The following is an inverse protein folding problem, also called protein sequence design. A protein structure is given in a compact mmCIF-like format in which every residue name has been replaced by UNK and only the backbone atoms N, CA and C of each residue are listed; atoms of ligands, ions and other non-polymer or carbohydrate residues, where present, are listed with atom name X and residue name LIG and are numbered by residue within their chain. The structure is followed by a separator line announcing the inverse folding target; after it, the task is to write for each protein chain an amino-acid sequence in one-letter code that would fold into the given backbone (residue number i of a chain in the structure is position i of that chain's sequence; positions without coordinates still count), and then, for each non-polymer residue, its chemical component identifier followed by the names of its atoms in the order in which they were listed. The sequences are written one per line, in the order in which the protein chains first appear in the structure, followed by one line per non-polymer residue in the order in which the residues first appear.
data_IF_396727253579
#
_entry.id   IF_396727253579
#
_cell.length_a   1.000
_cell.length_b   1.000
_cell.length_c   1.000
_cell.angle_alpha   90.00
_cell.angle_beta   90.00
_cell.angle_gamma   90.00
#
_symmetry.space_group_name_H-M   'P 1'
#
loop_
_entity.id
_entity.type
_entity.pdbx_description
1 polymer ?
#
# COMPACT_ATOMS: atom_id res chain seq x y z
N UNK A 1 5.05 2.35 -23.90
CA UNK A 1 3.90 2.29 -23.88
C UNK A 1 3.57 2.03 -21.95
N UNK A 2 3.49 1.25 -21.91
CA UNK A 2 3.42 0.03 -20.27
C UNK A 2 4.55 1.27 -19.43
N UNK A 3 5.69 1.12 -19.88
CA UNK A 3 6.65 1.98 -18.82
C UNK A 3 5.88 3.23 -18.35
N UNK A 4 5.50 3.98 -18.81
CA UNK A 4 5.06 5.57 -18.35
C UNK A 4 3.18 5.35 -17.62
N UNK A 5 2.77 4.36 -16.91
CA UNK A 5 2.14 3.72 -16.39
C UNK A 5 2.58 3.55 -15.11
N UNK A 6 3.71 2.49 -15.09
CA UNK A 6 4.32 2.31 -13.95
C UNK A 6 4.86 2.88 -13.00
N UNK A 7 5.38 4.44 -14.17
CA UNK A 7 5.93 5.72 -13.20
C UNK A 7 4.39 6.56 -12.45
N UNK A 8 3.90 6.57 -12.83
CA UNK A 8 2.58 7.01 -12.08
C UNK A 8 2.02 6.76 -11.12
N UNK A 9 2.55 4.78 -10.99
CA UNK A 9 1.79 3.98 -10.07
C UNK A 9 2.92 3.90 -8.74
N UNK A 10 4.27 3.95 -9.18
CA UNK A 10 5.09 4.21 -8.17
C UNK A 10 5.37 5.27 -7.36
N UNK A 11 4.70 6.85 -7.46
CA UNK A 11 4.20 8.04 -7.00
C UNK A 11 3.46 7.46 -5.83
N UNK A 12 2.51 6.62 -5.73
CA UNK A 12 1.36 5.93 -4.99
C UNK A 12 1.92 5.84 -3.77
N UNK A 13 3.06 5.01 -3.21
CA UNK A 13 4.09 4.65 -1.57
C UNK A 13 4.51 6.02 -1.34
N UNK A 14 5.35 6.81 -2.27
CA UNK A 14 5.81 8.31 -1.75
C UNK A 14 4.64 8.89 -1.11
N UNK A 15 3.69 9.46 -1.75
CA UNK A 15 3.03 9.92 -1.21
C UNK A 15 2.08 9.89 -0.11
N UNK A 16 1.87 8.86 0.55
CA UNK A 16 1.44 8.26 1.30
C UNK A 16 2.27 8.86 2.77
N UNK A 17 0.81 9.89 3.41
CA UNK A 17 1.49 11.01 4.56
C UNK A 17 2.74 11.97 4.41
N UNK A 18 2.72 12.30 2.88
CA UNK A 18 3.04 13.35 2.52
C UNK A 18 1.93 14.58 1.89
N UNK A 19 1.12 13.86 1.31
CA UNK A 19 -0.24 14.60 0.59
C UNK A 19 -1.37 14.64 1.77
N UNK A 20 -1.68 16.29 1.62
CA UNK A 20 -2.81 16.53 2.65
C UNK A 20 -4.29 15.46 2.18
N UNK A 21 -4.41 15.43 0.80
CA UNK A 21 -5.62 14.77 0.57
C UNK A 21 -5.08 13.52 -0.43
N UNK A 22 -4.65 12.52 0.34
CA UNK A 22 -3.91 11.17 -0.27
C UNK A 22 -5.41 10.29 -1.10
N UNK A 23 -6.67 10.10 -0.40
CA UNK A 23 -7.81 9.42 -1.37
C UNK A 23 -7.89 10.77 -2.68
N UNK A 24 -7.91 11.76 -2.81
CA UNK A 24 -8.46 12.55 -4.10
C UNK A 24 -6.84 12.47 -4.90
N UNK A 25 -5.35 12.31 -3.99
CA UNK A 25 -4.35 11.96 -4.94
C UNK A 25 -4.41 11.23 -5.77
N UNK A 26 -4.72 9.91 -4.68
CA UNK A 26 -4.60 8.34 -5.26
C UNK A 26 -5.63 7.91 -6.57
N UNK A 27 -6.97 8.82 -6.44
CA UNK A 27 -8.24 8.79 -7.85
C UNK A 27 -7.58 9.39 -8.80
N UNK A 28 -6.74 10.60 -8.63
CA UNK A 28 -6.44 11.12 -10.00
C UNK A 28 -5.55 10.18 -10.63
N UNK A 29 -4.99 9.45 -9.60
CA UNK A 29 -3.76 8.64 -10.07
C UNK A 29 -4.10 6.99 -11.14
N UNK A 30 -5.50 6.89 -10.43
CA UNK A 30 -5.58 6.04 -11.05
C UNK A 30 -6.59 6.47 -12.37
N UNK A 31 -7.23 7.38 -12.24
CA UNK A 31 -7.87 7.77 -13.64
C UNK A 31 -7.07 8.33 -14.73
N UNK A 32 -5.83 9.10 -14.02
CA UNK A 32 -4.81 8.93 -15.05
C UNK A 32 -4.34 7.75 -15.83
N UNK A 33 -3.59 6.54 -15.27
CA UNK A 33 -3.67 5.30 -15.80
C UNK A 33 -4.47 4.55 -16.28
N UNK A 34 -6.04 5.10 -16.31
CA UNK A 34 -7.32 4.61 -16.85
C UNK A 34 -7.31 5.10 -17.89
N UNK A 35 -6.86 6.10 -18.43
CA UNK A 35 -7.82 7.59 -19.42
C UNK A 35 -6.20 6.56 -20.67
N UNK A 36 -4.98 6.71 -20.11
CA UNK A 36 -3.80 6.28 -20.89
C UNK A 36 -3.64 5.22 -21.55
N UNK A 37 -4.55 3.82 -20.37
CA UNK A 37 -4.75 2.69 -21.08
C UNK A 37 -6.14 2.29 -22.34
N UNK A 38 -7.04 3.60 -22.05
CA UNK A 38 -7.99 3.48 -22.82
C UNK A 38 -7.28 4.17 -24.56
N UNK A 39 -6.67 4.91 -24.10
CA UNK A 39 -6.12 6.12 -25.92
C UNK A 39 -5.18 4.64 -25.94
N UNK A 40 -5.00 3.55 -25.61
CA UNK A 40 -3.80 2.67 -26.01
C UNK A 40 -4.92 1.78 -26.88
N UNK A 41 -6.31 1.46 -26.08
CA UNK A 41 -6.67 0.48 -26.65
C UNK A 41 -7.42 1.10 -27.68
N UNK A 42 -7.71 1.96 -27.94
CA UNK A 42 -8.67 2.83 -29.18
C UNK A 42 -7.50 2.90 -30.32
N UNK A 43 -6.06 2.97 -30.08
CA UNK A 43 -5.22 3.09 -30.73
C UNK A 43 -4.42 1.81 -31.74
N UNK A 44 -5.05 0.41 -31.11
CA UNK A 44 -4.76 -0.85 -30.96
C UNK A 44 -5.31 -1.73 -32.24
N UNK A 45 -4.33 -1.99 -33.08
CA UNK A 45 -5.12 -2.74 -33.95
C UNK A 45 -4.46 -4.27 -34.35
N UNK A 46 -3.87 -4.76 -32.75
CA UNK A 46 -3.40 -6.26 -32.49
C UNK A 46 -4.30 -6.71 -31.67
N UNK A 47 -4.66 -8.08 -32.04
CA UNK A 47 -5.13 -8.94 -31.19
C UNK A 47 -6.45 -8.44 -30.12
N UNK A 48 -7.49 -9.49 -30.35
CA UNK A 48 -8.87 -9.21 -29.86
C UNK A 48 -8.43 -10.00 -27.87
N UNK A 49 -6.86 -10.71 -28.25
CA UNK A 49 -6.16 -11.09 -26.64
C UNK A 49 -6.24 -9.82 -25.68
N UNK A 50 -5.48 -9.08 -26.44
CA UNK A 50 -4.74 -8.01 -25.54
C UNK A 50 -6.33 -6.34 -25.40
N UNK A 51 -6.55 -6.48 -26.18
CA UNK A 51 -7.89 -5.54 -25.84
C UNK A 51 -8.61 -6.22 -24.72
N UNK A 52 -8.87 -6.94 -24.25
CA UNK A 52 -9.58 -7.62 -23.17
C UNK A 52 -8.62 -7.45 -21.95
N UNK A 53 -7.39 -7.90 -22.02
CA UNK A 53 -7.00 -7.79 -20.79
C UNK A 53 -6.57 -6.02 -20.43
N UNK A 54 -6.46 -5.20 -21.62
CA UNK A 54 -6.33 -3.81 -21.22
C UNK A 54 -8.06 -3.35 -20.49
N UNK A 55 -9.13 -3.97 -21.07
CA UNK A 55 -10.19 -3.81 -20.53
C UNK A 55 -10.69 -4.21 -18.70
N UNK A 56 -9.71 -5.35 -18.44
CA UNK A 56 -9.93 -6.15 -17.36
C UNK A 56 -9.61 -4.65 -16.20
N UNK A 57 -8.23 -4.29 -16.77
CA UNK A 57 -7.01 -3.30 -15.88
C UNK A 57 -8.04 -2.10 -16.01
N UNK A 58 -8.87 -1.83 -16.92
CA UNK A 58 -9.41 -0.30 -16.86
C UNK A 58 -10.58 -0.64 -15.75
N UNK A 59 -11.40 -2.00 -15.52
CA UNK A 59 -12.25 -1.75 -14.54
C UNK A 59 -11.74 -1.85 -13.33
N UNK A 60 -10.75 -3.02 -12.85
CA UNK A 60 -9.74 -3.21 -11.76
C UNK A 60 -9.28 -1.70 -11.52
N UNK A 61 -8.86 -0.71 -12.30
CA UNK A 61 -8.14 0.77 -11.54
C UNK A 61 -9.46 1.81 -11.34
N UNK A 62 -10.79 1.37 -11.98
CA UNK A 62 -12.21 1.81 -11.46
C UNK A 62 -12.89 1.78 -10.13
N UNK A 63 -12.69 0.23 -9.62
CA UNK A 63 -12.96 -0.50 -8.84
C UNK A 63 -12.03 -0.01 -7.18
N UNK A 64 -10.77 0.65 -7.79
CA UNK A 64 -9.46 1.01 -6.37
C UNK A 64 -9.83 2.54 -7.04
N UNK A 65 -10.11 2.92 -7.66
CA UNK A 65 -10.73 4.34 -7.62
C UNK A 65 -12.06 4.58 -6.42
N UNK A 66 -12.71 3.85 -6.92
CA UNK A 66 -14.24 3.87 -5.92
C UNK A 66 -14.20 3.04 -4.77
N UNK A 67 -12.58 2.22 -4.76
CA UNK A 67 -12.62 1.84 -3.22
C UNK A 67 -11.77 3.00 -1.86
N UNK A 68 -11.10 4.18 -3.10
CA UNK A 68 -10.56 5.40 -2.49
C UNK A 68 -11.69 6.00 -1.63
N UNK A 69 -13.17 6.12 -1.89
CA UNK A 69 -14.16 6.81 -1.07
C UNK A 69 -14.35 5.95 0.43
N UNK A 70 -13.56 4.61 0.04
CA UNK A 70 -14.04 3.96 1.61
C UNK A 70 -13.04 4.01 2.42
N UNK A 71 -11.66 4.72 2.37
CA UNK A 71 -10.93 4.54 2.70
C UNK A 71 -9.70 3.63 2.48
N UNK A 72 -10.24 3.01 1.72
CA UNK A 72 -9.34 1.49 1.28
C UNK A 72 -8.22 2.36 -0.04
N UNK A 73 -6.86 1.93 0.20
CA UNK A 73 -6.12 2.07 -1.32
C UNK A 73 -5.07 0.60 -1.10
N UNK A 74 -5.14 -0.01 -2.64
CA UNK A 74 -4.32 -1.15 -3.10
C UNK A 74 -3.06 -0.61 -3.82
N UNK A 75 -2.26 -0.32 -3.31
CA UNK A 75 -0.87 0.06 -3.69
C UNK A 75 0.35 -1.22 -4.29
N UNK A 76 0.33 -0.90 -5.82
CA UNK A 76 1.52 -2.58 -6.34
C UNK A 76 2.88 -1.76 -6.04
N UNK A 77 3.30 -2.40 -5.41
CA UNK A 77 4.70 -2.39 -5.24
C UNK A 77 5.89 -3.43 -6.22
N UNK A 78 6.64 -2.50 -6.61
CA UNK A 78 7.78 -3.10 -7.08
C UNK A 78 8.77 -3.38 -6.16
N UNK A 79 9.30 -4.80 -6.22
CA UNK A 79 10.21 -5.87 -5.75
C UNK A 79 11.26 -6.32 -6.61
N UNK A 80 12.68 -7.21 -6.54
CA UNK A 80 13.34 -7.33 -7.59
C UNK A 80 12.70 -8.69 -7.89
N UNK A 81 12.17 -9.28 -7.00
CA UNK A 81 11.79 -10.75 -7.35
C UNK A 81 10.04 -10.45 -7.55
N UNK A 82 9.49 -10.10 -8.09
CA UNK A 82 8.25 -9.35 -8.79
C UNK A 82 6.96 -8.29 -7.91
N UNK A 83 6.09 -8.36 -8.46
CA UNK A 83 5.12 -6.94 -8.15
C UNK A 83 4.48 -7.51 -6.42
N UNK A 84 4.57 -7.15 -5.57
CA UNK A 84 3.64 -7.18 -4.07
C UNK A 84 2.90 -6.00 -4.51
N UNK A 85 1.55 -6.60 -3.79
CA UNK A 85 0.75 -5.54 -3.15
C UNK A 85 0.55 -5.21 -1.81
N UNK A 86 0.72 -4.06 -1.46
CA UNK A 86 -0.13 -3.39 -0.18
C UNK A 86 -1.73 -3.14 -0.29
N UNK A 87 -2.31 -3.33 0.48
CA UNK A 87 -3.48 -2.97 0.87
C UNK A 87 -3.23 -2.03 2.25
N UNK A 88 -3.90 -0.86 2.35
CA UNK A 88 -4.43 0.03 3.03
C UNK A 88 -5.66 0.32 3.48
N UNK A 89 -6.08 0.06 4.78
CA UNK A 89 -7.60 0.35 4.85
C UNK A 89 -7.55 1.25 6.35
N UNK A 90 -7.88 2.63 6.15
CA UNK A 90 -8.20 3.84 7.04
C UNK A 90 -9.82 3.36 7.68
N UNK A 91 -9.58 3.31 8.93
CA UNK A 91 -10.56 2.87 10.00
C UNK A 91 -10.72 4.17 10.67
N UNK A 92 -11.36 5.02 10.18
CA UNK A 92 -11.71 6.89 11.11
C UNK A 92 -12.83 6.42 11.57
N UNK A 93 -12.61 6.24 13.53
CA UNK A 93 -13.70 6.08 13.92
C UNK A 93 -14.74 6.80 14.05
N UNK A 94 -15.48 5.67 14.47
CA UNK A 94 -17.28 6.13 14.29
C UNK A 94 -17.62 6.00 16.12
N UNK A 95 -18.79 6.22 16.44
CA UNK A 95 -19.11 6.35 17.76
C UNK A 95 -18.89 5.33 18.95
N UNK A 96 -18.55 4.12 18.08
CA UNK A 96 -17.63 3.55 19.20
C UNK A 96 -16.05 3.44 18.79
N UNK A 97 -15.88 3.74 18.74
CA UNK A 97 -14.34 3.91 18.50
C UNK A 97 -12.97 5.44 18.93
N UNK A 98 -12.97 5.42 19.29
CA UNK A 98 -11.95 7.24 20.05
C UNK A 98 -11.01 7.17 19.05
N UNK A 99 -10.32 6.12 18.64
CA UNK A 99 -9.15 6.21 17.82
C UNK A 99 -8.91 5.82 16.31
N UNK A 100 -8.68 6.84 15.68
CA UNK A 100 -8.74 5.98 14.10
C UNK A 100 -7.38 4.74 14.21
N UNK A 101 -7.45 3.88 13.13
CA UNK A 101 -6.75 2.78 13.10
C UNK A 101 -6.34 2.86 11.05
N UNK A 102 -5.33 2.30 10.96
CA UNK A 102 -5.12 1.54 10.10
C UNK A 102 -4.63 0.33 10.05
N UNK A 103 -5.48 -0.60 8.84
CA UNK A 103 -4.83 -1.79 8.70
C UNK A 103 -4.27 -1.85 7.26
N UNK A 104 -3.02 -2.45 7.65
CA UNK A 104 -2.20 -3.14 6.42
C UNK A 104 -1.72 -4.29 6.36
N UNK A 105 -2.40 -4.91 4.48
CA UNK A 105 -2.41 -6.06 4.49
C UNK A 105 -0.98 -6.18 3.34
N UNK A 106 0.04 -6.60 3.53
CA UNK A 106 1.15 -6.72 2.49
C UNK A 106 1.03 -8.31 2.14
N UNK A 107 0.83 -8.67 0.73
CA UNK A 107 0.70 -9.71 0.20
C UNK A 107 1.99 -10.11 -0.37
N UNK A 108 2.54 -11.05 -0.15
CA UNK A 108 4.04 -11.20 -0.37
C UNK A 108 4.35 -12.26 -1.28
N UNK A 109 5.09 -12.60 -2.03
CA UNK A 109 5.73 -13.76 -2.91
C UNK A 109 5.51 -14.95 -2.08
N UNK A 110 4.79 -16.27 -2.46
CA UNK A 110 4.64 -17.32 -2.36
C UNK A 110 3.43 -17.30 -1.42
N UNK A 111 2.47 -16.53 -1.03
CA UNK A 111 1.03 -16.38 -1.01
C UNK A 111 1.74 -16.15 0.89
N UNK A 112 2.72 -15.59 0.98
CA UNK A 112 3.07 -15.36 2.60
C UNK A 112 2.14 -14.05 2.79
N UNK A 113 1.61 -13.66 4.12
CA UNK A 113 0.65 -12.53 3.81
C UNK A 113 1.14 -12.04 5.34
N UNK A 114 1.40 -10.94 5.33
CA UNK A 114 1.53 -9.81 6.45
C UNK A 114 0.95 -8.84 6.74
N UNK A 115 -0.22 -9.14 8.14
CA UNK A 115 -1.09 -8.22 8.45
C UNK A 115 -0.41 -7.15 10.01
N UNK A 116 -0.56 -6.12 9.81
CA UNK A 116 -0.63 -5.24 10.65
C UNK A 116 -1.80 -4.33 11.09
N UNK A 117 -1.71 -4.08 12.35
CA UNK A 117 -2.83 -2.82 12.61
C UNK A 117 -2.19 -1.71 13.44
N UNK A 118 -2.06 -0.75 13.01
CA UNK A 118 -1.50 0.67 13.44
C UNK A 118 -2.97 1.76 14.11
N UNK A 119 -2.43 1.98 14.85
CA UNK A 119 -3.54 3.16 15.88
C UNK A 119 -2.88 4.03 16.02
N UNK A 120 -3.39 5.41 16.02
CA UNK A 120 -3.41 6.69 16.20
C UNK A 120 -3.41 7.29 17.99
N UNK A 121 -2.49 6.89 19.13
CA UNK A 121 -3.10 6.85 20.18
C UNK A 121 -2.22 8.42 20.92
N UNK A 122 -1.32 8.34 21.73
CA UNK A 122 -0.26 9.09 22.25
C UNK A 122 0.72 9.37 21.04
N UNK A 123 0.08 8.34 19.95
CA UNK A 123 1.42 8.35 18.58
C UNK A 123 1.06 7.50 17.79
N UNK A 124 1.92 6.76 16.91
CA UNK A 124 1.17 5.66 16.52
C UNK A 124 2.10 4.32 16.88
N UNK A 125 1.16 3.35 16.74
CA UNK A 125 1.97 2.06 17.53
C UNK A 125 1.14 0.82 16.52
N UNK A 126 1.98 -0.19 16.68
CA UNK A 126 1.33 -0.94 15.72
C UNK A 126 0.95 -1.66 16.89
N UNK A 127 -0.25 -2.18 16.93
CA UNK A 127 -1.27 -3.37 17.64
C UNK A 127 -1.02 -4.41 17.71
N UNK A 128 -0.72 -4.99 16.28
CA UNK A 128 -0.90 -6.56 15.83
C UNK A 128 -0.44 -6.49 14.84
N UNK A 129 0.46 -7.85 14.78
CA UNK A 129 1.12 -7.85 14.28
C UNK A 129 0.69 -9.63 13.31
N UNK A 130 0.53 -10.41 12.37
CA UNK A 130 0.29 -11.57 11.88
C UNK A 130 0.98 -11.74 10.85
N UNK A 131 1.53 -12.65 10.58
CA UNK A 131 2.39 -13.56 9.21
C UNK A 131 1.96 -14.91 9.30
N UNK A 132 1.84 -15.10 7.98
CA UNK A 132 1.34 -16.57 7.80
C UNK A 132 2.51 -17.41 8.14
N UNK A 133 2.53 -18.58 8.95
CA UNK A 133 2.95 -19.20 9.87
C UNK A 133 3.88 -18.98 10.80
N UNK A 134 3.29 -17.86 11.46
CA UNK A 134 4.13 -17.18 12.57
C UNK A 134 4.59 -18.07 13.83
N UNK A 135 4.01 -19.77 13.36
CA UNK A 135 4.49 -20.46 15.04
C UNK A 135 6.23 -20.76 14.86
N UNK A 136 6.83 -20.32 13.58
CA UNK A 136 8.14 -20.60 13.35
C UNK A 136 8.94 -19.60 14.14
N UNK A 137 9.71 -19.97 14.79
CA UNK A 137 11.13 -19.11 15.19
C UNK A 137 11.70 -18.19 14.81
N UNK A 138 11.83 -18.13 13.41
CA UNK A 138 12.51 -17.55 12.38
C UNK A 138 11.31 -16.00 12.12
N UNK A 139 9.98 -16.52 11.64
CA UNK A 139 8.78 -15.68 11.72
C UNK A 139 8.62 -14.90 13.76
N UNK A 140 8.98 -14.63 14.29
CA UNK A 140 9.44 -14.59 15.44
C UNK A 140 10.04 -13.40 15.89
N UNK A 141 11.33 -13.73 14.92
CA UNK A 141 12.28 -12.83 14.96
C UNK A 141 11.95 -11.76 14.32
N UNK A 142 11.18 -12.25 12.71
CA UNK A 142 11.04 -11.13 11.70
C UNK A 142 10.32 -10.12 12.72
N UNK A 143 9.52 -10.48 13.50
CA UNK A 143 8.41 -9.38 13.80
C UNK A 143 8.91 -8.49 14.84
N UNK A 144 9.71 -8.69 15.70
CA UNK A 144 10.36 -8.12 16.41
C UNK A 144 11.59 -7.33 15.83
N UNK A 145 12.16 -7.53 14.77
CA UNK A 145 12.83 -6.92 13.76
C UNK A 145 12.10 -6.00 13.00
N UNK A 146 11.15 -6.14 12.39
CA UNK A 146 9.50 -5.55 11.87
C UNK A 146 9.69 -4.27 12.81
N UNK A 147 9.28 -4.70 14.01
CA UNK A 147 9.09 -3.48 14.94
C UNK A 147 10.09 -2.22 15.27
N UNK A 148 11.57 -3.15 15.34
CA UNK A 148 12.64 -1.91 15.77
C UNK A 148 12.62 -1.34 14.32
N UNK A 149 12.77 -1.64 13.40
CA UNK A 149 12.71 -0.97 12.26
C UNK A 149 11.69 0.19 11.86
N UNK A 150 10.80 -0.81 11.90
CA UNK A 150 9.51 0.27 11.72
C UNK A 150 9.52 1.95 12.97
N UNK A 151 9.73 1.70 13.88
CA UNK A 151 10.26 2.41 15.05
C UNK A 151 11.30 3.75 15.08
N UNK A 152 12.38 2.94 14.08
CA UNK A 152 13.10 4.07 14.04
C UNK A 152 12.79 4.74 12.63
N UNK A 153 12.23 4.38 11.57
CA UNK A 153 11.82 4.96 10.29
C UNK A 153 10.59 5.97 10.66
N UNK A 154 9.71 5.52 10.97
CA UNK A 154 8.81 6.24 12.03
C UNK A 154 9.17 7.44 12.61
N UNK A 155 10.15 7.28 13.62
CA UNK A 155 10.55 8.08 14.49
C UNK A 155 11.60 9.39 13.26
N UNK A 156 12.60 8.89 12.29
CA UNK A 156 12.85 9.56 11.56
C UNK A 156 11.85 10.79 10.40
N UNK A 157 10.74 9.61 9.98
CA UNK A 157 9.91 10.62 9.40
C UNK A 157 8.97 11.29 9.60
N UNK A 158 9.05 11.02 10.91
CA UNK A 158 7.75 11.92 11.84
C UNK A 158 8.12 13.40 12.46
N UNK A 159 8.27 14.17 11.10
CA UNK A 159 8.11 15.58 11.56
C UNK A 159 7.04 16.80 12.11
N UNK A 160 7.22 17.56 13.31
CA UNK A 160 6.37 18.40 13.18
C UNK A 160 4.85 17.82 13.67
N UNK A 161 3.78 18.72 13.60
CA UNK A 161 2.49 18.58 14.11
C UNK A 161 1.76 18.25 12.43
N UNK A 162 0.84 17.17 13.06
CA UNK A 162 0.10 16.45 11.73
C UNK A 162 -0.87 15.66 12.23
N UNK A 163 -1.77 15.20 11.26
CA UNK A 163 -3.15 14.68 11.64
C UNK A 163 -2.60 13.21 11.54
N UNK A 164 -4.11 13.05 12.57
CA UNK A 164 -3.56 11.47 12.81
C UNK A 164 -3.76 10.32 12.00
N UNK A 165 -4.84 10.68 10.80
CA UNK A 165 -4.65 9.85 9.74
C UNK A 165 -3.73 10.30 9.10
N UNK A 166 -2.86 11.13 9.00
CA UNK A 166 -1.47 11.60 8.09
C UNK A 166 -0.34 10.56 8.67
N UNK A 167 -0.36 10.79 10.11
CA UNK A 167 0.60 9.61 10.51
C UNK A 167 0.03 8.50 10.46
N UNK A 168 -1.06 7.93 10.49
CA UNK A 168 -1.58 6.66 9.80
C UNK A 168 -1.09 5.94 8.23
N UNK A 169 -1.14 6.88 7.72
CA UNK A 169 -0.61 7.00 6.42
C UNK A 169 0.86 6.57 6.47
N UNK A 170 1.58 7.96 6.89
CA UNK A 170 3.05 7.71 6.78
C UNK A 170 3.30 6.31 7.74
N UNK A 171 2.39 6.07 8.56
CA UNK A 171 2.89 4.50 9.22
C UNK A 171 3.33 3.54 8.22
N UNK A 172 1.80 3.49 8.13
CA UNK A 172 1.69 2.28 6.78
C UNK A 172 2.98 1.90 5.76
N UNK A 173 3.37 3.70 5.02
CA UNK A 173 4.75 4.08 4.24
C UNK A 173 5.91 3.36 5.05
N UNK A 174 6.47 3.36 6.14
CA UNK A 174 7.03 3.13 7.19
C UNK A 174 7.30 1.91 7.42
N UNK A 175 6.15 0.87 7.55
CA UNK A 175 6.05 -0.18 8.13
C UNK A 175 5.86 -0.95 6.38
N UNK A 176 5.92 -0.54 5.55
CA UNK A 176 6.30 -1.39 4.01
C UNK A 176 7.38 -1.32 3.88
N UNK A 177 8.62 -0.28 4.00
CA UNK A 177 9.78 -0.37 4.04
C UNK A 177 10.49 -1.12 4.97
N UNK A 178 10.20 -0.98 6.15
CA UNK A 178 10.48 -1.93 7.00
C UNK A 178 10.72 -3.44 6.45
N UNK A 179 8.81 -3.35 6.32
CA UNK A 179 9.11 -5.32 5.50
C UNK A 179 9.35 -5.50 4.83
N UNK A 180 9.45 -4.88 3.39
CA UNK A 180 10.21 -5.20 2.23
C UNK A 180 11.30 -6.29 2.66
N UNK A 181 12.93 -5.63 3.46
CA UNK A 181 13.98 -6.42 3.27
C UNK A 181 13.86 -7.57 3.96
N UNK A 182 12.74 -7.79 4.81
CA UNK A 182 12.24 -9.20 5.66
C UNK A 182 11.99 -10.15 4.63
N UNK A 183 10.93 -9.53 4.30
CA UNK A 183 10.22 -10.74 3.37
C UNK A 183 10.14 -10.97 1.99
N UNK A 184 11.62 -9.44 1.18
CA UNK A 184 11.57 -9.85 0.06
C UNK A 184 13.25 -10.38 0.40
N UNK A 185 13.48 -11.40 0.04
CA UNK A 185 14.98 -11.96 0.49
C UNK A 185 15.70 -11.76 -1.10
N UNK A 186 16.85 -11.07 -1.02
CA UNK A 186 17.73 -11.23 -2.46
C UNK A 186 17.88 -13.17 -2.42
N UNK A 187 17.63 -13.48 -3.82
CA UNK A 187 18.17 -14.98 -4.16
C UNK A 187 19.85 -14.92 -4.06
N UNK A 188 19.89 -15.32 -3.47
CA UNK A 188 21.49 -15.72 -3.41
C UNK A 188 22.13 -16.64 -4.24
#
# INVERSE_FOLDING_TARGET
AFTGQQSELRKLLPALGEVEDYPQFYREKMEQVATKLHEVTENETKGFLDIKAITLLHKQLSVMSAMANKDHFEIPLESENGMISMSVTLRRGGDKQKNPEAEIVLEVQEGNILRANLRADKGISITEIELSEAGRPENKRKIEELKERFSELFGEEKQGKTSQVKELLMGAKCLVKAALPLYVQEVA
#
